data_IF_858396686255
#
_entry.id   IF_858396686255
#
_cell.length_a   1.000
_cell.length_b   1.000
_cell.length_c   1.000
_cell.angle_alpha   90.00
_cell.angle_beta   90.00
_cell.angle_gamma   90.00
#
_symmetry.space_group_name_H-M   'P 1'
#
loop_
_entity.id
_entity.type
_entity.pdbx_description
1 polymer ?
#
# COMPACT_ATOMS: atom_id res chain seq x y z
N UNK A 1 -11.42 13.32 8.21
CA UNK A 1 -12.00 13.76 6.93
C UNK A 1 -11.70 13.06 5.99
N UNK A 2 -12.78 12.64 5.10
CA UNK A 2 -11.93 12.11 3.92
C UNK A 2 -12.48 12.87 2.92
N UNK A 3 -11.42 13.08 1.94
CA UNK A 3 -11.10 13.84 0.77
C UNK A 3 -11.00 13.25 -0.58
N UNK A 4 -10.62 13.71 -1.55
CA UNK A 4 -10.77 12.96 -2.70
C UNK A 4 -9.18 12.78 -2.88
N UNK A 5 -9.11 12.02 -3.31
CA UNK A 5 -6.93 11.46 -3.25
C UNK A 5 -6.57 12.67 -4.47
N UNK A 6 -6.81 13.09 -5.10
CA UNK A 6 -6.25 14.40 -5.65
C UNK A 6 -6.30 15.62 -5.31
N UNK A 7 -7.15 15.66 -3.73
CA UNK A 7 -6.94 17.28 -3.27
C UNK A 7 -5.27 17.22 -2.37
N UNK A 8 -5.03 16.12 -2.11
CA UNK A 8 -4.10 15.96 -1.21
C UNK A 8 -2.96 16.62 -1.53
N UNK A 9 -2.06 17.36 -1.08
CA UNK A 9 -0.70 17.87 -1.59
C UNK A 9 0.40 16.28 -1.77
N UNK A 10 1.46 16.77 -2.68
CA UNK A 10 1.95 15.78 -2.95
C UNK A 10 2.93 14.94 -2.02
N UNK A 11 3.43 15.95 -0.78
CA UNK A 11 3.79 16.00 0.23
C UNK A 11 3.16 14.83 1.60
N UNK A 12 1.87 14.85 1.20
CA UNK A 12 0.98 13.88 2.00
C UNK A 12 1.82 12.64 2.00
N UNK A 13 1.65 12.18 3.39
CA UNK A 13 2.73 10.96 3.98
C UNK A 13 1.22 9.88 3.76
N UNK A 14 1.95 9.20 3.02
CA UNK A 14 1.01 7.67 2.62
C UNK A 14 1.81 6.00 3.67
N UNK A 15 0.58 5.64 3.74
CA UNK A 15 1.05 4.03 3.65
C UNK A 15 0.41 3.10 3.07
N UNK A 16 1.11 1.94 2.70
CA UNK A 16 0.89 0.95 1.40
C UNK A 16 0.76 -0.46 2.20
N UNK A 17 -0.53 -1.08 1.81
CA UNK A 17 -0.59 -2.05 2.40
C UNK A 17 -0.99 -3.22 1.25
N UNK A 18 -0.08 -4.59 0.95
CA UNK A 18 -0.51 -5.21 -0.48
C UNK A 18 -1.01 -7.04 0.35
N UNK A 19 -1.82 -7.33 -0.33
CA UNK A 19 -2.18 -8.43 -0.14
C UNK A 19 -1.65 -9.53 -0.84
N UNK A 20 -1.57 -10.70 0.02
CA UNK A 20 -0.98 -11.92 -0.51
C UNK A 20 -1.74 -12.72 -1.59
N UNK A 21 -3.04 -12.60 -1.93
CA UNK A 21 -3.90 -12.72 -2.88
C UNK A 21 -5.06 -11.77 -3.46
N UNK A 22 -5.20 -11.91 -4.87
CA UNK A 22 -6.14 -10.97 -5.32
C UNK A 22 -7.40 -10.75 -4.87
N UNK A 23 -8.04 -9.96 -3.81
CA UNK A 23 -8.89 -9.78 -4.15
C UNK A 23 -10.11 -9.66 -4.78
N UNK A 24 -11.27 -10.11 -4.97
CA UNK A 24 -12.23 -10.27 -6.04
C UNK A 24 -13.09 -8.83 -5.82
N UNK A 25 -14.00 -8.70 -7.06
CA UNK A 25 -14.44 -7.19 -7.53
C UNK A 25 -15.56 -6.18 -5.73
N UNK A 26 -16.18 -7.85 -5.56
CA UNK A 26 -17.01 -7.49 -4.31
C UNK A 26 -16.54 -7.21 -3.09
N UNK A 27 -15.33 -7.94 -2.83
CA UNK A 27 -14.24 -7.87 -1.87
C UNK A 27 -14.00 -6.19 -1.35
N UNK A 28 -13.54 -5.43 -3.10
CA UNK A 28 -12.66 -4.69 -2.89
C UNK A 28 -13.85 -3.43 -2.45
N UNK A 29 -15.36 -3.50 -3.38
CA UNK A 29 -15.73 -2.67 -3.17
C UNK A 29 -16.38 -2.96 -1.41
N UNK A 30 -16.57 -3.76 -1.14
CA UNK A 30 -17.01 -3.73 0.39
C UNK A 30 -15.81 -3.10 1.18
N UNK A 31 -14.53 -3.33 0.54
CA UNK A 31 -13.00 -2.34 1.81
C UNK A 31 -13.35 -0.93 0.89
N UNK A 32 -13.93 -1.01 0.23
CA UNK A 32 -13.81 0.87 0.38
C UNK A 32 -15.17 1.33 0.54
N UNK A 33 -15.58 1.20 1.04
CA UNK A 33 -16.94 1.78 1.89
C UNK A 33 -16.60 1.74 3.51
N UNK A 34 -16.05 0.21 4.13
CA UNK A 34 -15.30 0.62 5.02
C UNK A 34 -14.20 1.22 5.50
N UNK A 35 -13.43 1.33 4.53
CA UNK A 35 -12.31 2.37 4.51
C UNK A 35 -12.59 3.96 4.20
N UNK A 36 -13.85 4.24 3.55
CA UNK A 36 -14.39 5.34 3.36
C UNK A 36 -14.82 5.94 5.24
N UNK A 37 -15.56 4.59 5.35
CA UNK A 37 -15.94 5.10 6.47
C UNK A 37 -15.29 5.24 7.96
N UNK A 38 -14.08 4.44 7.93
CA UNK A 38 -12.56 5.01 8.78
C UNK A 38 -12.28 5.82 8.78
N UNK A 39 -11.98 6.16 7.53
CA UNK A 39 -11.20 7.66 6.99
C UNK A 39 -12.33 8.95 7.87
N UNK A 40 -13.22 8.95 7.18
CA UNK A 40 -14.46 10.07 7.36
C UNK A 40 -13.90 10.67 9.14
N UNK A 41 -13.98 8.98 9.96
CA UNK A 41 -13.85 9.50 11.49
C UNK A 41 -12.41 9.43 12.13
N UNK A 42 -11.60 9.57 11.50
CA UNK A 42 -10.39 9.40 11.34
C UNK A 42 -9.80 10.57 12.37
N UNK A 43 -8.68 10.64 12.89
CA UNK A 43 -8.46 11.97 14.19
C UNK A 43 -7.02 11.68 14.53
N UNK A 44 -6.86 12.68 15.16
CA UNK A 44 -5.22 13.06 15.79
C UNK A 44 -5.78 13.64 16.78
N UNK A 45 -5.11 13.54 18.23
CA UNK A 45 -6.20 14.77 18.86
C UNK A 45 -7.10 15.09 18.99
N UNK A 46 -7.93 14.28 19.16
CA UNK A 46 -9.57 14.98 18.66
C UNK A 46 -9.78 16.20 17.26
N UNK A 47 -8.59 16.23 16.78
CA UNK A 47 -8.46 16.93 15.53
C UNK A 47 -8.92 15.91 13.68
N UNK A 48 -9.34 16.29 13.00
CA UNK A 48 -9.82 15.63 12.19
C UNK A 48 -8.71 15.62 10.96
N UNK A 49 -8.34 13.93 10.74
CA UNK A 49 -7.49 14.02 9.67
C UNK A 49 -8.32 13.99 8.56
N UNK A 50 -7.58 15.29 7.88
CA UNK A 50 -7.76 15.36 6.08
C UNK A 50 -7.20 14.45 5.61
N UNK A 51 -7.58 13.25 5.16
CA UNK A 51 -7.30 11.61 4.29
C UNK A 51 -7.80 11.42 3.14
N UNK A 52 -7.06 10.63 2.45
CA UNK A 52 -7.89 9.41 1.51
C UNK A 52 -7.04 8.50 1.21
N UNK A 53 -7.62 7.27 -0.06
CA UNK A 53 -7.05 6.32 -0.17
C UNK A 53 -6.76 5.94 -1.31
N UNK A 54 -6.60 5.28 -1.69
CA UNK A 54 -6.30 4.66 -3.05
C UNK A 54 -6.74 3.09 -3.32
N UNK A 55 -7.30 2.54 -4.03
CA UNK A 55 -7.19 0.92 -4.23
C UNK A 55 -6.81 0.51 -5.36
N UNK A 56 -5.45 -0.17 -5.76
CA UNK A 56 -5.17 -0.78 -6.71
C UNK A 56 -4.79 -2.02 -7.22
N UNK A 57 -5.06 -2.56 -8.54
CA UNK A 57 -5.04 -3.83 -8.98
C UNK A 57 -5.66 -4.73 -7.90
N UNK A 58 -6.67 -4.66 -7.34
CA UNK A 58 -7.42 -5.92 -6.27
C UNK A 58 -6.48 -6.10 -5.46
N UNK A 59 -5.33 -5.38 -4.82
CA UNK A 59 -4.58 -6.12 -3.99
C UNK A 59 -3.70 -5.28 -3.07
N UNK A 60 -3.98 -3.79 -3.55
CA UNK A 60 -3.39 -2.53 -2.94
C UNK A 60 -4.10 -1.30 -1.91
N UNK A 61 -3.96 -1.39 -0.78
CA UNK A 61 -4.42 -0.83 -0.25
C UNK A 61 -3.78 0.58 0.58
N UNK A 62 -3.85 1.80 -0.64
CA UNK A 62 -2.95 3.05 -0.08
C UNK A 62 -4.00 3.99 0.76
N UNK A 63 -2.84 4.31 2.23
CA UNK A 63 -4.24 5.27 2.71
C UNK A 63 -3.34 6.74 3.02
N UNK A 64 -3.29 7.92 2.67
CA UNK A 64 -3.16 9.28 2.79
C UNK A 64 -3.30 10.28 4.20
N UNK A 65 -2.49 10.96 4.06
CA UNK A 65 -2.56 11.80 5.20
C UNK A 65 -2.41 13.15 4.71
N UNK A 66 -3.10 14.30 4.69
CA UNK A 66 -2.11 15.42 4.46
C UNK A 66 -1.50 15.85 5.90
N UNK A 67 -0.55 16.19 6.21
CA UNK A 67 0.66 16.75 7.41
C UNK A 67 0.21 18.11 7.46
N UNK A 68 -0.05 18.62 6.50
CA UNK A 68 0.28 20.32 6.58
C UNK A 68 -1.27 20.53 7.51
N UNK A 69 -2.57 20.23 7.68
CA UNK A 69 -3.38 20.39 8.19
C UNK A 69 -3.43 19.87 9.70
N UNK A 70 -3.26 18.31 9.78
CA UNK A 70 -3.26 17.44 10.95
C UNK A 70 -2.10 16.41 10.55
N UNK A 71 -1.09 16.64 11.29
CA UNK A 71 -0.32 15.16 11.91
C UNK A 71 -0.60 13.67 11.95
N UNK A 72 -0.70 12.84 11.39
CA UNK A 72 -0.88 12.02 12.02
C UNK A 72 -0.04 11.65 13.14
N UNK A 73 -0.23 10.89 14.24
CA UNK A 73 -0.12 10.51 15.97
C UNK A 73 0.06 9.12 15.87
N UNK A 74 0.74 8.83 16.84
CA UNK A 74 1.08 6.83 17.09
C UNK A 74 -0.25 6.85 17.44
N UNK A 75 -1.05 6.95 18.05
CA UNK A 75 -2.42 6.34 18.26
C UNK A 75 -3.31 6.15 16.68
N UNK A 76 -3.39 7.86 16.24
CA UNK A 76 -4.02 7.64 15.14
C UNK A 76 -3.54 6.52 14.10
N UNK A 77 -1.87 6.42 13.95
CA UNK A 77 -1.70 5.20 13.06
C UNK A 77 -1.98 3.68 13.68
N UNK A 78 -1.77 3.06 14.94
CA UNK A 78 -1.94 2.37 15.90
C UNK A 78 -3.68 2.33 15.29
N UNK A 79 -4.30 3.18 15.61
CA UNK A 79 -5.94 3.00 14.81
C UNK A 79 -6.26 2.19 13.17
N UNK A 80 -4.98 2.58 12.28
CA UNK A 80 -5.23 2.37 10.97
C UNK A 80 -4.84 1.38 11.07
N UNK A 81 -3.73 0.75 11.60
CA UNK A 81 -3.53 -0.82 11.94
C UNK A 81 -4.54 -1.76 12.43
N UNK A 82 -4.97 -1.08 12.97
CA UNK A 82 -6.13 -2.14 13.75
C UNK A 82 -7.41 -2.10 13.13
N UNK A 83 -8.04 -1.60 12.10
CA UNK A 83 -8.32 -1.03 11.09
C UNK A 83 -8.39 -2.07 9.78
N UNK A 84 -7.03 -2.06 9.41
CA UNK A 84 -5.78 -3.35 8.31
C UNK A 84 -6.25 -4.81 9.04
N UNK A 85 -5.87 -4.38 10.07
CA UNK A 85 -6.11 -6.29 10.92
C UNK A 85 -7.03 -6.79 11.00
N UNK A 86 -8.86 -5.77 11.20
CA UNK A 86 -9.80 -6.34 10.84
C UNK A 86 -10.04 -6.73 9.45
N UNK A 87 -9.38 -5.85 8.50
CA UNK A 87 -9.53 -6.82 7.41
C UNK A 87 -8.83 -8.22 7.19
N UNK A 88 -7.30 -7.96 7.77
CA UNK A 88 -6.75 -8.91 7.35
C UNK A 88 -8.11 -10.82 7.70
N UNK A 89 -8.33 -10.46 9.05
CA UNK A 89 -9.57 -11.04 9.37
C UNK A 89 -10.30 -11.30 9.13
N UNK A 90 -11.46 -10.52 8.43
CA UNK A 90 -12.66 -11.26 7.35
C UNK A 90 -12.66 -11.64 6.79
N UNK A 91 -11.11 -10.84 5.38
CA UNK A 91 -11.44 -11.89 4.48
C UNK A 91 -10.13 -13.05 4.03
N UNK A 92 -9.56 -13.27 5.72
CA UNK A 92 -8.40 -14.58 5.63
C UNK A 92 -7.30 -14.14 4.65
N UNK A 93 -6.76 -12.53 4.86
CA UNK A 93 -5.44 -12.46 4.17
C UNK A 93 -4.51 -11.57 5.09
N UNK A 94 -3.04 -11.81 4.14
CA UNK A 94 -2.01 -10.79 4.97
C UNK A 94 -1.97 -9.56 4.18
N UNK A 95 -2.27 -8.27 5.06
CA UNK A 95 -1.61 -7.16 4.33
C UNK A 95 -0.61 -6.58 5.07
N UNK A 96 -0.60 -6.81 6.31
CA UNK A 96 0.75 -6.30 7.10
C UNK A 96 2.11 -6.95 6.66
N UNK A 97 2.18 -7.82 6.63
CA UNK A 97 3.69 -8.73 6.03
C UNK A 97 4.84 -8.30 5.30
N UNK A 98 5.62 -7.29 5.83
CA UNK A 98 6.26 -7.08 4.91
C UNK A 98 7.29 -7.75 4.10
N UNK A 99 7.95 -9.05 4.24
CA UNK A 99 8.74 -10.01 4.10
C UNK A 99 8.17 -10.71 2.79
N UNK A 100 7.43 -9.74 1.76
CA UNK A 100 7.16 -10.39 0.76
C UNK A 100 7.39 -9.24 -0.39
N UNK A 101 7.67 -9.98 -1.45
CA UNK A 101 7.57 -9.07 -2.91
C UNK A 101 6.22 -9.16 -3.70
N UNK A 102 6.03 -8.09 -4.22
CA UNK A 102 5.00 -7.93 -5.67
C UNK A 102 5.53 -7.57 -6.54
N UNK A 103 5.32 -8.10 -7.66
CA UNK A 103 6.23 -7.81 -8.88
C UNK A 103 4.91 -8.21 -10.31
N UNK A 104 5.54 -7.48 -11.79
CA UNK A 104 4.75 -7.83 -12.65
C UNK A 104 5.63 -9.12 -13.19
N UNK A 105 4.65 -10.05 -13.94
CA UNK A 105 5.28 -11.10 -14.90
C UNK A 105 3.88 -11.00 -15.70
N UNK A 106 4.83 -10.00 -16.92
CA UNK A 106 3.60 -9.64 -18.11
C UNK A 106 2.19 -8.96 -17.36
N UNK A 107 1.15 -9.22 -17.77
CA UNK A 107 -0.12 -8.29 -17.28
C UNK A 107 -0.55 -9.41 -15.95
N UNK A 108 0.47 -10.61 -15.42
CA UNK A 108 0.09 -10.97 -14.46
C UNK A 108 0.83 -10.54 -13.04
N UNK A 109 0.06 -10.10 -11.68
CA UNK A 109 0.96 -9.98 -10.31
C UNK A 109 1.12 -10.79 -9.63
N UNK A 110 2.35 -11.02 -9.55
CA UNK A 110 2.64 -12.43 -8.94
C UNK A 110 2.81 -11.63 -7.37
N UNK A 111 2.95 -12.39 -6.40
CA UNK A 111 3.06 -12.25 -4.55
C UNK A 111 3.72 -13.91 -4.63
N UNK A 112 5.10 -12.75 -4.17
CA UNK A 112 6.46 -14.35 -3.23
C UNK A 112 6.98 -13.88 -1.93
N UNK A 113 7.14 -14.69 -0.82
CA UNK A 113 8.36 -14.49 0.12
C UNK A 113 9.48 -14.09 -0.32
N UNK A 114 10.09 -13.31 0.37
CA UNK A 114 11.20 -12.35 0.13
C UNK A 114 12.29 -13.50 -0.47
N UNK A 115 12.61 -14.63 0.01
CA UNK A 115 13.72 -15.54 0.20
C UNK A 115 12.76 -16.33 -1.11
N UNK A 116 11.95 -16.22 -1.52
CA UNK A 116 11.84 -17.28 -3.23
C UNK A 116 12.00 -16.00 -4.19
N UNK A 117 11.53 -14.76 -3.87
CA UNK A 117 11.75 -13.81 -4.51
C UNK A 117 13.87 -13.73 -5.54
N UNK A 118 14.34 -13.80 -4.39
CA UNK A 118 15.79 -14.01 -3.94
C UNK A 118 16.53 -15.07 -4.91
N UNK A 119 15.75 -16.03 -4.90
CA UNK A 119 15.47 -17.70 -5.35
C UNK A 119 15.64 -17.27 -6.91
N UNK A 120 14.30 -16.25 -7.59
CA UNK A 120 13.98 -15.99 -8.72
C UNK A 120 14.93 -15.23 -9.38
N UNK A 121 15.65 -14.10 -8.41
CA UNK A 121 16.72 -13.15 -8.95
C UNK A 121 17.95 -14.28 -9.53
N UNK A 122 18.42 -15.05 -8.32
CA UNK A 122 19.44 -16.36 -8.57
C UNK A 122 19.54 -17.23 -10.16
N UNK A 123 17.79 -17.60 -9.93
CA UNK A 123 17.78 -18.47 -11.33
C UNK A 123 17.12 -17.67 -12.75
N UNK A 124 17.60 -16.27 -12.34
CA UNK A 124 17.16 -15.23 -13.56
C UNK A 124 15.45 -15.59 -13.86
N UNK A 125 14.73 -15.78 -13.74
CA UNK A 125 13.11 -15.74 -13.74
C UNK A 125 12.60 -14.12 -13.39
N UNK A 126 13.35 -13.23 -12.82
CA UNK A 126 13.35 -12.16 -12.80
C UNK A 126 14.92 -11.26 -12.61
N UNK A 127 14.63 -10.10 -14.05
CA UNK A 127 15.80 -9.08 -13.69
C UNK A 127 15.49 -7.62 -13.36
N UNK A 128 16.56 -7.22 -13.61
CA UNK A 128 16.87 -5.66 -13.78
C UNK A 128 15.27 -4.93 -14.00
N UNK A 129 15.45 -5.62 -14.74
CA UNK A 129 13.91 -4.80 -15.75
C UNK A 129 12.44 -5.09 -15.52
N UNK A 130 12.23 -5.93 -14.47
CA UNK A 130 11.05 -6.53 -14.05
C UNK A 130 10.30 -5.32 -12.89
N UNK A 131 8.84 -5.17 -13.34
CA UNK A 131 8.39 -3.89 -13.07
C UNK A 131 7.93 -4.49 -11.66
N UNK A 132 8.24 -3.93 -10.32
CA UNK A 132 8.31 -4.48 -8.77
C UNK A 132 7.27 -3.14 -8.00
N UNK A 133 6.53 -3.29 -7.25
CA UNK A 133 6.32 -2.50 -6.34
C UNK A 133 7.04 -2.08 -5.41
N UNK A 134 7.69 -0.59 -5.19
CA UNK A 134 8.37 -0.20 -4.14
C UNK A 134 7.39 0.52 -2.74
N UNK A 135 7.19 -0.76 -2.04
CA UNK A 135 6.18 -0.04 -0.59
C UNK A 135 6.63 1.10 0.31
N UNK A 136 7.90 1.20 0.16
CA UNK A 136 8.48 1.68 0.83
C UNK A 136 8.93 3.66 0.45
N UNK A 137 7.92 3.59 -0.48
CA UNK A 137 7.76 5.41 -0.69
C UNK A 137 6.78 5.84 0.31
N UNK A 138 6.98 6.65 1.15
CA UNK A 138 6.32 7.60 2.05
C UNK A 138 5.65 8.91 1.84
N UNK A 139 5.50 9.23 0.47
CA UNK A 139 4.31 10.35 0.25
C UNK A 139 3.85 10.06 -0.86
N UNK A 140 2.55 10.87 -1.26
CA UNK A 140 2.07 10.86 -3.16
C UNK A 140 2.90 11.12 -3.97
N UNK A 141 4.03 12.15 -4.16
CA UNK A 141 4.75 12.27 -4.86
C UNK A 141 5.70 11.18 -5.19
N UNK A 142 6.61 10.58 -4.43
CA UNK A 142 7.14 9.05 -4.36
C UNK A 142 5.99 7.61 -5.10
N UNK A 143 5.27 8.16 -4.10
CA UNK A 143 4.34 6.61 -5.18
C UNK A 143 3.54 7.32 -6.70
N UNK A 144 3.56 8.49 -6.99
CA UNK A 144 3.62 8.67 -8.10
C UNK A 144 4.88 8.16 -9.47
N UNK A 145 5.86 8.59 -8.69
CA UNK A 145 6.86 8.35 -9.94
C UNK A 145 7.96 7.49 -9.42
N UNK A 146 7.63 6.63 -8.45
CA UNK A 146 8.55 5.33 -7.85
C UNK A 146 8.13 4.05 -7.30
N UNK A 147 6.86 4.06 -7.16
CA UNK A 147 6.18 2.70 -6.72
C UNK A 147 6.07 1.64 -7.57
N UNK A 148 5.25 1.49 -8.83
CA UNK A 148 5.42 0.52 -9.66
C UNK A 148 6.34 1.06 -10.63
N UNK A 149 8.01 0.43 -10.52
CA UNK A 149 9.22 0.76 -11.78
C UNK A 149 10.04 -0.59 -11.77
N UNK A 150 10.80 -0.58 -12.73
CA UNK A 150 11.66 -1.30 -12.69
C UNK A 150 12.66 -2.00 -11.49
N UNK A 151 12.79 -3.19 -11.00
CA UNK A 151 13.63 -3.55 -9.81
C UNK A 151 14.39 -2.39 -10.09
N UNK A 152 15.87 -2.26 -10.51
CA UNK A 152 16.85 -1.48 -10.56
C UNK A 152 16.71 -0.03 -10.34
N UNK A 153 15.40 0.56 -10.19
CA UNK A 153 15.22 1.40 -9.50
C UNK A 153 14.24 1.49 -8.22
N UNK A 154 14.49 0.48 -7.85
CA UNK A 154 13.82 0.23 -6.19
C UNK A 154 15.17 -0.56 -5.46
N UNK A 155 14.62 -0.04 -3.98
CA UNK A 155 14.99 -1.11 -3.26
C UNK A 155 15.51 -2.62 -3.66
N UNK A 156 14.60 -3.31 -4.30
CA UNK A 156 14.83 -4.40 -4.70
C UNK A 156 16.32 -4.68 -5.74
N UNK A 157 17.29 -3.56 -6.46
CA UNK A 157 18.01 -3.71 -6.94
C UNK A 157 19.03 -4.57 -6.14
N UNK A 158 19.20 -4.50 -4.78
CA UNK A 158 20.30 -4.97 -4.04
C UNK A 158 20.59 -6.20 -3.78
N UNK A 159 18.96 -7.04 -4.74
CA UNK A 159 19.20 -8.67 -4.71
C UNK A 159 19.77 -8.86 -6.39
N UNK A 160 20.22 -7.98 -7.10
CA UNK A 160 20.67 -8.31 -8.63
C UNK A 160 22.40 -8.03 -8.41
#
# INVERSE_FOLDING_TARGET
>A
MYVPFENLPEESRIWIYQSNRKFSDAEFSEIETALQSFLEGWAAHGTSLESSYQLKYNRFIIIAVNQDVQAATGCSIDSSVEFIQSLEQKYTVDLLDKMNVTFKLGEHIAHKPLIDFKKMVKDKAVTENTIVFNNLVNNIEEYNDSWEVPAIDSWHSRFF
#
